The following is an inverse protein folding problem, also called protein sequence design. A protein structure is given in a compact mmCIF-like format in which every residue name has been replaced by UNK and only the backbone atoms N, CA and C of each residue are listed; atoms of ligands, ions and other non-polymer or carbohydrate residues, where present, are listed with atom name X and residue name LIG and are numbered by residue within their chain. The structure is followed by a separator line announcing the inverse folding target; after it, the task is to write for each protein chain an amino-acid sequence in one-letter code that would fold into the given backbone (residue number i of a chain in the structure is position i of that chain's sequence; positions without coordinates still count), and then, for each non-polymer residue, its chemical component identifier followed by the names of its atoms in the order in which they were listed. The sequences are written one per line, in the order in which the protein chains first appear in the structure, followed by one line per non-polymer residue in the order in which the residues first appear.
data_IF_487029907897
#
_entry.id   IF_487029907897
#
_cell.length_a   1.000
_cell.length_b   1.000
_cell.length_c   1.000
_cell.angle_alpha   90.00
_cell.angle_beta   90.00
_cell.angle_gamma   90.00
#
_symmetry.space_group_name_H-M   'P 1'
#
loop_
_entity.id
_entity.type
_entity.pdbx_description
1 polymer ?
#
# COMPACT_ATOMS: atom_id res chain seq x y z
N UNK A 1 -3.01 -8.77 -90.85
CA UNK A 1 -2.87 -9.79 -89.50
C UNK A 1 -2.34 -9.27 -88.47
N UNK A 2 -2.88 -8.48 -87.81
CA UNK A 2 -1.72 -7.77 -86.19
C UNK A 2 -2.91 -8.56 -85.61
N UNK A 3 -2.30 -9.21 -84.91
CA UNK A 3 -2.85 -10.41 -83.64
C UNK A 3 -2.30 -9.95 -82.69
N UNK A 4 -3.49 -9.44 -81.38
CA UNK A 4 -3.94 -8.51 -80.25
C UNK A 4 -3.10 -9.89 -79.10
N UNK A 5 -2.58 -8.95 -78.25
CA UNK A 5 -2.06 -9.48 -76.43
C UNK A 5 -1.76 -10.88 -76.36
N UNK A 6 -1.10 -11.13 -75.39
CA UNK A 6 -2.00 -11.08 -74.15
C UNK A 6 -0.90 -9.98 -72.87
N UNK A 7 -1.44 -9.18 -71.85
CA UNK A 7 -0.54 -8.12 -70.80
C UNK A 7 -0.89 -9.29 -69.46
N UNK A 8 0.19 -10.08 -69.62
CA UNK A 8 0.29 -10.83 -67.97
C UNK A 8 0.86 -9.98 -67.20
N UNK A 9 -0.76 -9.98 -66.62
CA UNK A 9 -0.72 -9.78 -64.74
C UNK A 9 0.40 -8.95 -63.67
N UNK A 10 0.05 -7.66 -63.78
CA UNK A 10 0.35 -7.09 -62.74
C UNK A 10 -0.31 -7.38 -61.54
N UNK A 11 -1.06 -8.15 -61.51
CA UNK A 11 -2.08 -8.70 -60.57
C UNK A 11 -1.71 -9.45 -58.92
N UNK A 12 -0.04 -9.43 -59.35
CA UNK A 12 0.43 -10.62 -58.28
C UNK A 12 1.27 -9.95 -57.41
N UNK A 13 1.39 -8.93 -57.33
CA UNK A 13 2.16 -8.36 -56.16
C UNK A 13 1.16 -7.50 -55.25
N UNK A 14 -0.09 -7.45 -55.24
CA UNK A 14 -1.22 -7.45 -54.30
C UNK A 14 -0.75 -9.22 -53.58
N UNK A 15 -0.10 -9.35 -53.22
CA UNK A 15 -0.31 -10.15 -52.48
C UNK A 15 -0.35 -9.88 -50.71
N UNK A 16 -1.72 -9.36 -51.04
CA UNK A 16 -2.73 -9.07 -49.54
C UNK A 16 -1.80 -9.96 -48.14
N UNK A 17 -1.10 -9.63 -47.87
CA UNK A 17 -0.87 -9.92 -46.50
C UNK A 17 -2.49 -9.44 -45.98
N UNK A 18 -3.62 -10.43 -46.04
CA UNK A 18 -4.67 -10.69 -45.44
C UNK A 18 -4.07 -10.53 -43.82
N UNK A 19 -4.66 -9.29 -42.94
CA UNK A 19 -4.20 -9.76 -41.74
C UNK A 19 -4.71 -11.03 -41.13
N UNK A 20 -3.96 -12.21 -40.85
CA UNK A 20 -4.33 -13.20 -40.26
C UNK A 20 -5.40 -12.82 -39.21
N UNK A 21 -6.69 -13.24 -39.77
CA UNK A 21 -7.79 -12.99 -38.55
C UNK A 21 -7.33 -13.07 -36.96
N UNK A 22 -7.07 -12.02 -36.62
CA UNK A 22 -6.76 -11.99 -35.09
C UNK A 22 -8.09 -12.76 -34.14
N UNK A 23 -8.49 -14.19 -34.52
CA UNK A 23 -10.04 -14.35 -34.60
C UNK A 23 -10.50 -14.96 -32.93
N UNK A 24 -9.35 -14.42 -32.24
CA UNK A 24 -9.74 -15.11 -30.69
C UNK A 24 -8.22 -14.83 -29.56
N UNK A 25 -6.99 -14.91 -29.80
CA UNK A 25 -5.74 -14.43 -29.83
C UNK A 25 -5.77 -13.69 -29.04
N UNK A 26 -5.90 -12.28 -29.84
CA UNK A 26 -6.27 -10.58 -28.88
C UNK A 26 -7.31 -10.26 -27.73
N UNK A 27 -8.21 -11.24 -27.41
CA UNK A 27 -9.03 -11.79 -26.54
C UNK A 27 -8.84 -12.29 -25.71
N UNK A 28 -8.36 -13.27 -25.81
CA UNK A 28 -7.68 -14.22 -25.02
C UNK A 28 -6.37 -13.95 -24.27
N UNK A 29 -5.81 -13.28 -25.23
CA UNK A 29 -4.44 -12.61 -23.96
C UNK A 29 -4.71 -11.53 -23.44
N UNK A 30 -5.96 -10.72 -23.84
CA UNK A 30 -6.13 -9.59 -23.21
C UNK A 30 -7.13 -10.20 -21.47
N UNK A 31 -8.10 -11.36 -21.67
CA UNK A 31 -8.04 -12.12 -20.58
C UNK A 31 -7.68 -12.48 -19.56
N UNK A 32 -6.80 -13.16 -20.33
CA UNK A 32 -5.27 -13.31 -19.52
C UNK A 32 -4.50 -12.35 -19.08
N UNK A 33 -4.39 -11.44 -19.06
CA UNK A 33 -3.58 -10.33 -18.95
C UNK A 33 -4.59 -9.37 -17.81
N UNK A 34 -6.22 -9.37 -18.07
CA UNK A 34 -6.93 -9.27 -17.18
C UNK A 34 -6.91 -9.90 -16.13
N UNK A 35 -6.99 -11.40 -16.30
CA UNK A 35 -7.03 -11.97 -15.01
C UNK A 35 -5.50 -12.41 -14.23
N UNK A 36 -4.70 -11.70 -14.74
CA UNK A 36 -3.23 -11.47 -13.74
C UNK A 36 -3.48 -10.25 -13.08
N UNK A 37 -3.78 -9.55 -13.78
CA UNK A 37 -3.89 -7.66 -13.30
C UNK A 37 -4.94 -7.85 -12.07
N UNK A 38 -6.12 -8.70 -12.41
CA UNK A 38 -6.91 -8.72 -11.24
C UNK A 38 -6.54 -9.99 -9.88
N UNK A 39 -5.83 -11.09 -10.48
CA UNK A 39 -4.82 -11.72 -9.45
C UNK A 39 -3.83 -11.21 -8.41
N UNK A 40 -3.18 -10.41 -9.10
CA UNK A 40 -2.30 -8.94 -8.50
C UNK A 40 -2.78 -8.72 -7.83
N UNK A 41 -4.00 -7.57 -7.66
CA UNK A 41 -4.65 -6.96 -7.16
C UNK A 41 -5.46 -7.45 -5.93
N UNK A 42 -5.65 -8.67 -5.95
CA UNK A 42 -6.23 -9.49 -4.43
C UNK A 42 -5.21 -9.82 -3.96
N UNK A 43 -4.09 -9.93 -4.30
CA UNK A 43 -2.86 -10.57 -3.43
C UNK A 43 -2.11 -9.06 -2.81
N UNK A 44 -2.05 -8.37 -3.70
CA UNK A 44 -2.20 -6.88 -3.02
C UNK A 44 -3.07 -6.60 -1.64
N UNK A 45 -4.23 -6.82 -1.75
CA UNK A 45 -5.50 -6.99 -0.96
C UNK A 45 -5.42 -7.12 -0.08
N UNK A 46 -5.37 -8.76 -0.06
CA UNK A 46 -4.58 -9.47 1.32
C UNK A 46 -4.01 -9.32 1.91
N UNK A 47 -2.19 -8.75 1.74
CA UNK A 47 -1.03 -8.38 1.88
C UNK A 47 -1.39 -7.24 2.41
N UNK A 48 -1.99 -5.92 1.87
CA UNK A 48 -2.53 -5.00 3.21
C UNK A 48 -3.55 -4.87 3.99
N UNK A 49 -4.35 -6.15 4.02
CA UNK A 49 -5.04 -6.32 5.19
C UNK A 49 -4.49 -6.66 6.45
N UNK A 50 -3.39 -7.72 6.20
CA UNK A 50 -2.23 -8.93 6.91
C UNK A 50 -1.60 -7.41 7.72
N UNK A 51 -1.16 -6.55 7.08
CA UNK A 51 -0.64 -5.44 7.16
C UNK A 51 -0.73 -4.42 8.12
N UNK A 52 -2.30 -3.81 7.58
CA UNK A 52 -2.75 -2.65 8.36
C UNK A 52 -2.18 -3.08 10.08
N UNK A 53 -2.77 -3.97 10.96
CA UNK A 53 -2.60 -4.08 12.51
C UNK A 53 -1.21 -3.49 12.71
N UNK A 54 -0.42 -3.68 11.94
CA UNK A 54 1.31 -3.54 12.78
C UNK A 54 1.22 -1.62 12.30
N UNK A 55 1.10 -1.50 10.81
CA UNK A 55 0.52 0.25 10.39
C UNK A 55 -0.17 0.71 11.59
N UNK A 56 -1.69 0.71 11.52
CA UNK A 56 -2.12 0.75 12.50
C UNK A 56 -1.90 1.46 14.54
N UNK A 57 -0.87 0.30 14.43
CA UNK A 57 -0.24 0.26 15.86
C UNK A 57 0.99 1.11 15.96
N UNK A 58 1.93 1.20 14.78
CA UNK A 58 3.33 1.98 14.77
C UNK A 58 2.30 3.44 14.47
N UNK A 59 1.66 4.03 13.50
CA UNK A 59 1.28 5.67 13.90
C UNK A 59 1.04 5.65 14.81
N UNK A 60 -0.34 4.78 15.54
CA UNK A 60 -0.79 4.89 16.44
C UNK A 60 0.62 5.37 17.81
N UNK A 61 1.69 4.74 18.18
CA UNK A 61 2.50 4.86 18.99
C UNK A 61 3.88 6.13 18.70
N UNK A 62 3.75 6.25 17.44
CA UNK A 62 4.58 7.75 16.50
C UNK A 62 3.66 8.93 16.78
N UNK A 63 2.16 8.72 16.69
CA UNK A 63 1.58 10.20 17.31
C UNK A 63 1.75 9.94 18.55
N UNK A 64 1.58 9.34 19.42
CA UNK A 64 1.59 9.34 21.00
C UNK A 64 2.66 9.77 21.96
N UNK A 65 4.09 9.27 20.91
CA UNK A 65 5.18 9.41 21.54
C UNK A 65 5.58 11.02 21.57
N UNK A 66 4.74 11.65 20.12
CA UNK A 66 5.23 12.95 19.52
C UNK A 66 4.31 13.66 20.67
N UNK A 67 3.06 13.65 21.03
CA UNK A 67 1.79 14.22 21.80
C UNK A 67 2.66 14.18 23.45
N UNK A 68 3.08 12.82 23.40
CA UNK A 68 3.81 12.84 24.83
C UNK A 68 4.95 13.86 25.09
N UNK A 69 5.97 13.70 24.26
CA UNK A 69 7.15 14.74 24.16
C UNK A 69 6.32 16.19 24.00
N UNK A 70 5.64 16.72 23.24
CA UNK A 70 5.15 18.09 23.00
C UNK A 70 4.77 18.30 24.56
N UNK A 71 3.95 17.73 25.30
CA UNK A 71 3.06 17.53 25.76
C UNK A 71 4.27 18.09 27.27
N UNK A 72 5.26 16.95 27.29
CA UNK A 72 6.59 17.74 28.17
C UNK A 72 7.16 18.96 28.29
N UNK A 73 7.61 18.78 26.93
CA UNK A 73 8.28 20.71 26.47
C UNK A 73 7.65 21.49 26.97
N UNK A 74 5.93 21.56 26.57
CA UNK A 74 5.06 22.74 27.05
C UNK A 74 4.72 22.88 28.48
N UNK A 75 5.19 21.65 29.30
CA UNK A 75 4.74 21.56 30.44
C UNK A 75 3.19 21.53 30.94
N UNK A 76 2.48 20.85 29.94
CA UNK A 76 1.25 20.75 29.92
C UNK A 76 0.50 19.05 29.98
N UNK A 77 0.19 19.07 31.39
CA UNK A 77 -0.32 17.93 32.15
C UNK A 77 0.33 16.88 32.37
N UNK A 78 0.12 15.04 32.32
CA UNK A 78 0.94 14.68 32.27
C UNK A 78 0.99 13.80 30.82
N UNK A 79 2.61 13.62 30.61
CA UNK A 79 2.92 13.16 29.50
C UNK A 79 2.24 11.82 29.24
N UNK A 80 2.19 10.96 29.88
CA UNK A 80 2.03 9.71 29.85
C UNK A 80 0.16 9.54 29.19
N UNK A 81 -1.06 10.63 30.36
CA UNK A 81 -2.17 11.16 30.37
C UNK A 81 -2.45 11.60 28.43
N UNK A 82 -1.29 11.85 28.32
CA UNK A 82 -1.68 12.53 26.75
C UNK A 82 -1.33 11.49 25.87
N UNK A 83 -0.07 10.62 25.90
CA UNK A 83 0.66 9.37 25.11
C UNK A 83 -1.32 8.42 25.27
N UNK A 84 -2.14 8.61 26.17
CA UNK A 84 -2.83 6.96 26.52
C UNK A 84 -4.39 8.25 25.51
N UNK A 85 -4.53 9.08 25.76
CA UNK A 85 -5.73 9.95 24.69
C UNK A 85 -5.14 9.81 23.31
N UNK A 86 -3.54 10.35 22.59
CA UNK A 86 -3.84 9.90 21.80
C UNK A 86 -3.69 8.53 21.32
N UNK A 87 -3.25 7.81 21.76
CA UNK A 87 -3.38 5.94 21.72
C UNK A 87 -4.83 5.86 21.07
N UNK A 88 -6.02 6.27 22.11
CA UNK A 88 -7.32 5.86 21.86
C UNK A 88 -7.44 6.31 20.59
N UNK A 89 -7.24 7.71 20.50
CA UNK A 89 -8.20 8.46 19.34
C UNK A 89 -7.66 8.20 17.79
N UNK A 90 -6.45 7.15 17.95
CA UNK A 90 -6.03 6.25 16.95
C UNK A 90 -6.28 5.02 16.30
N UNK A 91 -7.18 4.46 17.70
CA UNK A 91 -7.52 2.71 18.01
C UNK A 91 -6.82 2.25 18.49
N UNK A 92 -5.80 2.29 19.32
CA UNK A 92 -4.68 1.64 19.64
C UNK A 92 -5.02 1.33 21.03
N UNK A 93 -4.41 0.75 21.70
CA UNK A 93 -4.50 0.84 23.38
C UNK A 93 -3.03 0.28 23.74
N UNK A 94 -2.92 1.51 25.09
CA UNK A 94 -1.70 2.02 25.73
C UNK A 94 -1.24 0.86 26.37
N UNK A 95 -0.06 0.02 25.99
CA UNK A 95 0.29 -0.89 26.85
C UNK A 95 1.36 -0.47 28.07
N UNK A 96 2.10 0.76 27.62
CA UNK A 96 3.31 1.12 28.56
C UNK A 96 3.53 2.75 27.79
N UNK A 97 3.96 2.85 28.59
CA UNK A 97 4.07 4.57 28.56
C UNK A 97 5.61 5.22 29.88
N UNK A 98 6.59 5.27 29.54
CA UNK A 98 7.98 5.62 30.25
C UNK A 98 8.52 6.98 29.57
N UNK A 99 8.36 7.75 30.98
CA UNK A 99 8.46 9.29 30.86
C UNK A 99 9.93 9.25 31.07
N UNK A 100 10.85 9.56 30.37
CA UNK A 100 12.37 9.22 30.65
C UNK A 100 12.77 11.34 30.83
N UNK A 101 14.08 11.27 31.61
CA UNK A 101 14.50 12.41 31.53
C UNK A 101 15.14 13.01 30.36
N UNK A 102 15.11 14.11 30.27
CA UNK A 102 15.32 15.25 29.03
C UNK A 102 14.10 15.42 28.37
N UNK A 103 13.12 15.13 28.74
CA UNK A 103 11.62 15.21 27.50
C UNK A 103 11.44 14.11 26.54
N UNK A 104 12.19 12.82 26.75
CA UNK A 104 12.18 11.65 26.35
C UNK A 104 11.23 11.12 26.71
N UNK A 105 10.07 10.51 25.33
CA UNK A 105 9.12 9.80 26.12
C UNK A 105 9.09 8.37 25.36
N UNK A 106 8.58 7.37 25.85
CA UNK A 106 9.16 5.82 24.80
C UNK A 106 7.26 5.51 24.99
N UNK A 107 6.85 4.57 24.33
CA UNK A 107 5.29 4.26 24.63
C UNK A 107 5.39 3.02 23.46
N UNK A 108 4.27 1.84 24.36
CA UNK A 108 4.18 0.87 23.75
C UNK A 108 2.65 0.53 23.05
N UNK A 109 2.29 0.50 21.79
CA UNK A 109 1.08 0.69 21.75
C UNK A 109 0.68 -0.53 21.29
N UNK A 110 -0.68 -1.47 20.95
CA UNK A 110 -1.14 -2.88 20.82
C UNK A 110 -2.20 -2.28 20.12
N UNK A 111 -2.28 -2.23 18.69
CA UNK A 111 -3.84 -2.50 17.90
C UNK A 111 -4.28 -3.95 17.65
N UNK A 112 -5.70 -3.79 17.63
CA UNK A 112 -6.41 -4.85 17.32
C UNK A 112 -6.97 -5.21 15.72
N UNK A 113 -6.63 -6.14 15.23
CA UNK A 113 -7.08 -6.56 13.46
C UNK A 113 -8.05 -7.64 13.66
N UNK A 114 -8.75 -7.98 12.58
CA UNK A 114 -9.13 -9.00 12.35
C UNK A 114 -8.50 -10.81 12.67
N UNK A 115 -6.99 -10.08 11.95
CA UNK A 115 -5.98 -11.18 11.79
C UNK A 115 -5.19 -11.53 12.98
N UNK A 116 -5.54 -10.81 14.40
CA UNK A 116 -4.82 -10.17 15.56
C UNK A 116 -4.80 -9.51 16.06
N UNK A 117 -4.02 -8.69 16.86
CA UNK A 117 -3.13 -8.48 17.56
C UNK A 117 -1.93 -8.00 17.35
N UNK A 118 -1.52 -6.69 17.01
CA UNK A 118 0.17 -6.06 16.93
C UNK A 118 0.23 -5.22 17.65
N UNK A 119 1.65 -5.11 18.51
CA UNK A 119 2.16 -4.57 19.11
C UNK A 119 3.10 -3.71 18.32
N UNK A 120 3.25 -2.25 18.74
CA UNK A 120 4.46 -1.37 18.13
C UNK A 120 5.18 -0.61 19.61
N UNK A 121 6.07 -0.01 19.38
CA UNK A 121 6.95 0.95 19.89
C UNK A 121 7.29 2.17 19.27
N UNK A 122 7.56 3.15 20.20
CA UNK A 122 7.67 4.16 19.63
C UNK A 122 8.75 5.42 20.80
N UNK A 123 9.48 5.90 20.52
CA UNK A 123 10.12 6.55 21.19
C UNK A 123 10.38 8.31 20.91
N UNK A 124 9.93 9.34 21.14
CA UNK A 124 10.07 10.53 20.96
C UNK A 124 11.09 11.87 21.87
N UNK A 125 11.73 12.99 21.57
CA UNK A 125 12.09 13.50 22.29
C UNK A 125 13.20 14.22 21.65
N UNK A 126 13.91 15.54 22.27
CA UNK A 126 15.39 15.68 21.99
C UNK A 126 16.27 15.15 21.59
N UNK A 127 16.84 15.40 20.20
CA UNK A 127 18.26 14.67 20.28
C UNK A 127 19.28 15.56 20.48
N UNK A 128 20.33 14.92 21.17
CA UNK A 128 21.58 15.33 21.51
C UNK A 128 22.61 15.80 21.39
#
# INVERSE_FOLDING_TARGET
MTRRGPRADLRDARRSSRPRGDRGSGTVLLLAVVGVLGLVAVVLGLLSAAQGARGRAQSAADLAALAAASAWRDGWGDPCGVAAEAVRRNGGRLVACDALAGGVVAVVVAARSPAGAATADARAGPVP
#
